data_IF_172010599047
#
_entry.id   IF_172010599047
#
_cell.length_a   1.000
_cell.length_b   1.000
_cell.length_c   1.000
_cell.angle_alpha   90.00
_cell.angle_beta   90.00
_cell.angle_gamma   90.00
#
_symmetry.space_group_name_H-M   'P 1'
#
loop_
_entity.id
_entity.type
_entity.pdbx_description
1 polymer ?
#
# COMPACT_ATOMS: atom_id res chain seq x y z
N UNK A 1 6.44 12.31 -9.95
CA UNK A 1 6.74 11.51 -8.91
C UNK A 1 6.16 9.92 -8.17
N UNK A 2 6.81 9.06 -8.33
CA UNK A 2 5.67 7.65 -8.23
C UNK A 2 5.74 7.74 -6.58
N UNK A 3 4.53 7.38 -6.29
CA UNK A 3 4.16 7.28 -5.27
C UNK A 3 4.83 6.38 -4.37
N UNK A 4 5.30 6.25 -2.93
CA UNK A 4 6.43 5.23 -2.97
C UNK A 4 5.04 4.09 -1.97
N UNK A 5 4.48 4.22 -1.45
CA UNK A 5 3.09 2.93 -1.28
C UNK A 5 3.22 2.26 -2.32
N UNK A 6 2.72 3.05 -3.41
CA UNK A 6 2.18 1.96 -4.43
C UNK A 6 3.54 1.15 -5.44
N UNK A 7 4.72 2.07 -5.35
CA UNK A 7 5.87 1.44 -5.51
C UNK A 7 6.57 0.14 -4.53
N UNK A 8 5.88 0.03 -3.55
CA UNK A 8 6.20 -0.64 -2.64
C UNK A 8 5.71 -2.10 -2.79
N UNK A 9 4.33 -1.69 -2.99
CA UNK A 9 3.08 -2.79 -3.33
C UNK A 9 3.72 -3.73 -4.49
N UNK A 10 4.35 -2.99 -5.48
CA UNK A 10 4.84 -4.00 -6.53
C UNK A 10 5.94 -4.50 -6.39
N UNK A 11 6.53 -4.17 -5.43
CA UNK A 11 7.94 -4.38 -5.36
C UNK A 11 8.05 -5.66 -3.93
N UNK A 12 6.81 -5.67 -3.18
CA UNK A 12 6.28 -7.19 -2.48
C UNK A 12 5.42 -8.13 -3.53
N UNK A 13 5.36 -8.09 -4.55
CA UNK A 13 5.29 -8.70 -5.89
C UNK A 13 3.06 -8.66 -5.79
N UNK A 14 2.69 -7.72 -5.15
CA UNK A 14 1.74 -7.27 -4.68
C UNK A 14 0.77 -6.63 -6.05
N UNK A 15 -0.85 -6.97 -5.89
CA UNK A 15 -1.22 -6.09 -7.07
C UNK A 15 -2.14 -4.84 -6.30
N UNK A 16 -2.21 -3.83 -7.23
CA UNK A 16 -2.90 -2.65 -6.10
C UNK A 16 -3.81 -2.50 -7.44
N UNK A 17 -4.94 -1.98 -6.19
CA UNK A 17 -6.34 -2.43 -6.56
C UNK A 17 -6.95 -1.03 -6.22
N UNK A 18 -7.46 -0.12 -7.12
CA UNK A 18 -7.74 1.51 -7.11
C UNK A 18 -9.43 1.36 -6.31
N UNK A 19 -9.70 1.63 -5.35
CA UNK A 19 -11.21 1.62 -4.55
C UNK A 19 -11.45 3.30 -4.24
N UNK A 20 -12.72 3.18 -5.48
CA UNK A 20 -13.02 4.51 -5.27
C UNK A 20 -14.21 4.72 -3.76
N UNK A 21 -14.41 5.85 -3.46
CA UNK A 21 -14.95 6.44 -2.57
C UNK A 21 -15.46 7.84 -2.49
N UNK A 22 -16.89 7.77 -1.93
CA UNK A 22 -16.89 9.34 -1.63
C UNK A 22 -15.59 10.40 -1.18
N UNK A 23 -15.12 9.57 -0.12
CA UNK A 23 -14.12 10.66 0.45
C UNK A 23 -12.54 10.89 -0.85
N UNK A 24 -12.62 10.27 -2.16
CA UNK A 24 -11.83 10.56 -2.97
C UNK A 24 -11.37 8.59 -3.70
N UNK A 25 -10.34 8.54 -4.29
CA UNK A 25 -9.91 7.03 -4.15
C UNK A 25 -8.84 6.81 -3.55
N UNK A 26 -8.31 5.76 -2.82
CA UNK A 26 -7.29 4.99 -1.96
C UNK A 26 -7.21 3.72 -2.99
N UNK A 27 -5.65 3.43 -2.78
CA UNK A 27 -5.34 1.99 -3.36
C UNK A 27 -5.24 1.19 -2.34
N UNK A 28 -5.95 0.11 -2.14
CA UNK A 28 -5.01 -1.43 -1.37
C UNK A 28 -4.34 -1.95 -2.62
N UNK A 29 -3.28 -2.87 -1.56
CA UNK A 29 -2.43 -3.83 -1.96
C UNK A 29 -2.71 -5.14 -1.99
N UNK A 30 -2.82 -6.44 -2.77
CA UNK A 30 -3.36 -7.55 -2.77
C UNK A 30 -2.24 -8.16 -2.57
N UNK A 31 -1.25 -8.34 -1.76
CA UNK A 31 -0.52 -8.97 -1.72
C UNK A 31 -0.32 -11.02 -2.05
N UNK A 32 1.01 -11.37 -2.60
CA UNK A 32 0.75 -13.15 -3.01
C UNK A 32 0.77 -13.92 -1.92
N UNK A 33 0.08 -13.49 -0.53
CA UNK A 33 -0.02 -14.48 0.14
C UNK A 33 -1.57 -14.04 0.79
N UNK A 34 -2.53 -13.41 0.09
CA UNK A 34 -3.73 -13.40 0.02
C UNK A 34 -4.20 -11.79 0.63
N UNK A 35 -3.15 -11.57 1.98
CA UNK A 35 -3.33 -10.14 2.37
C UNK A 35 -3.83 -8.91 1.53
N UNK A 36 -4.84 -8.13 1.93
CA UNK A 36 -5.37 -6.81 1.14
C UNK A 36 -5.32 -6.48 2.60
N UNK A 37 -4.86 -4.76 2.05
CA UNK A 37 -4.07 -4.01 2.95
C UNK A 37 -4.42 -2.79 2.19
N UNK A 38 -4.13 -1.50 2.89
CA UNK A 38 -4.12 0.08 2.26
C UNK A 38 -2.56 -0.02 2.57
N UNK A 39 -1.92 0.35 0.70
CA UNK A 39 -0.80 0.30 0.62
C UNK A 39 -0.84 1.55 1.78
N UNK A 40 -0.60 2.64 1.94
CA UNK A 40 0.33 3.21 3.14
C UNK A 40 0.30 2.60 4.27
N UNK A 41 -0.73 1.70 4.57
CA UNK A 41 -0.58 0.97 5.78
C UNK A 41 0.53 -0.20 5.85
N UNK A 42 0.72 -0.52 4.33
CA UNK A 42 1.44 -1.70 4.19
C UNK A 42 3.16 -1.07 4.22
N UNK A 43 3.14 0.41 3.81
CA UNK A 43 4.35 1.15 3.88
C UNK A 43 5.01 1.97 5.09
N UNK A 44 3.79 2.10 5.79
CA UNK A 44 4.76 2.48 7.26
C UNK A 44 4.51 1.15 8.22
N UNK A 45 3.82 -0.08 8.16
CA UNK A 45 4.67 -1.41 8.58
C UNK A 45 5.76 -1.52 8.81
N UNK A 46 6.11 -1.74 7.54
CA UNK A 46 7.38 -2.33 7.05
C UNK A 46 8.56 -1.25 6.88
N UNK A 47 8.36 0.30 6.68
CA UNK A 47 9.20 1.33 7.52
C UNK A 47 9.06 2.03 8.60
N UNK A 48 8.91 1.68 9.62
CA UNK A 48 8.88 2.19 11.09
C UNK A 48 9.68 3.07 11.37
N UNK A 49 9.03 4.35 11.41
CA UNK A 49 9.76 5.79 11.94
C UNK A 49 10.40 5.44 13.44
N UNK A 50 11.89 5.91 13.21
CA UNK A 50 12.43 5.23 14.27
C UNK A 50 11.74 6.28 15.55
N UNK A 51 11.41 5.59 16.77
CA UNK A 51 10.86 6.40 17.64
C UNK A 51 11.85 7.75 18.23
N UNK A 52 11.32 8.38 18.06
CA UNK A 52 12.04 9.72 19.13
C UNK A 52 12.31 9.64 20.51
#
# INVERSE_FOLDING_TARGET
MANPASVYCLEKGGEQIPIQSPQGVRTECKLPGGEVIDEWELYRRDHPQPAR
#
